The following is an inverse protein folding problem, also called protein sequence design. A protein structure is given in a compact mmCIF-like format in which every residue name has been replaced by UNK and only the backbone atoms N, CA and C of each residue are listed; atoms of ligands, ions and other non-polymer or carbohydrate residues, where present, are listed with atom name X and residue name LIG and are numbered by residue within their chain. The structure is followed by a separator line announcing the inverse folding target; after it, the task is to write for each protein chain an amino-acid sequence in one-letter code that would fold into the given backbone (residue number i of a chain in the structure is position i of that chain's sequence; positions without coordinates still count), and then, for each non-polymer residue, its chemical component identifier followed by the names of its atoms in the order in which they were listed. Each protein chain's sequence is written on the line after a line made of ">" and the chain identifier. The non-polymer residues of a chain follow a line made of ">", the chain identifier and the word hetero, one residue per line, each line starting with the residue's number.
data_IF_357355454577
#
_entry.id   IF_357355454577
#
_cell.length_a   1.000
_cell.length_b   1.000
_cell.length_c   1.000
_cell.angle_alpha   90.00
_cell.angle_beta   90.00
_cell.angle_gamma   90.00
#
_symmetry.space_group_name_H-M   'P 1'
#
loop_
_entity.id
_entity.type
_entity.pdbx_description
1 polymer ?
#
# COMPACT_ATOMS: atom_id res chain seq x y z
N UNK A 1 13.19 -4.41 -0.10
CA UNK A 1 12.42 -2.86 0.30
C UNK A 1 11.70 -3.24 1.38
N UNK A 2 12.04 -3.29 2.84
CA UNK A 2 10.84 -3.20 3.61
C UNK A 2 11.45 -2.25 4.84
N UNK A 3 11.26 -0.97 5.06
CA UNK A 3 11.52 0.12 6.01
C UNK A 3 10.35 0.74 5.85
N UNK A 4 9.25 0.83 5.32
CA UNK A 4 8.21 2.04 4.99
C UNK A 4 7.51 2.24 6.49
N UNK A 5 6.99 1.10 7.02
CA UNK A 5 6.46 1.19 7.95
C UNK A 5 6.40 1.27 9.56
N UNK A 6 8.34 1.54 9.42
CA UNK A 6 8.86 1.66 10.91
C UNK A 6 8.91 3.21 10.70
N UNK A 7 8.79 4.40 9.92
CA UNK A 7 8.78 5.34 10.08
C UNK A 7 7.30 6.11 9.96
N UNK A 8 6.58 5.53 10.27
CA UNK A 8 5.35 6.61 10.80
C UNK A 8 5.04 6.53 12.09
N UNK A 9 6.22 7.30 13.16
CA UNK A 9 5.78 7.84 14.33
C UNK A 9 5.54 9.44 14.38
N UNK A 10 4.31 9.68 14.70
CA UNK A 10 3.43 10.78 15.03
C UNK A 10 2.42 11.28 14.16
N UNK A 11 1.54 10.42 13.72
CA UNK A 11 0.17 10.62 13.49
C UNK A 11 -0.36 9.95 15.67
N UNK A 12 -1.03 10.89 15.81
CA UNK A 12 -1.49 10.53 17.48
C UNK A 12 -2.17 9.07 17.58
N UNK A 13 -2.75 8.83 16.29
CA UNK A 13 -3.27 7.13 15.68
C UNK A 13 -2.63 6.61 15.82
N UNK A 14 -1.37 6.33 15.53
CA UNK A 14 0.25 5.30 15.11
C UNK A 14 0.62 4.90 16.73
N UNK A 15 0.60 5.94 17.84
CA UNK A 15 1.00 5.14 18.97
C UNK A 15 0.79 4.06 19.41
N UNK A 16 1.61 3.36 19.67
CA UNK A 16 1.26 2.07 20.64
C UNK A 16 0.90 1.98 21.95
N UNK A 17 0.88 3.44 22.04
CA UNK A 17 0.08 3.91 23.49
C UNK A 17 -1.66 4.62 23.30
N UNK A 18 -1.65 4.83 21.81
CA UNK A 18 -2.92 4.78 21.26
C UNK A 18 -3.97 3.91 22.35
N UNK A 19 -5.06 4.12 23.32
CA UNK A 19 -6.08 3.72 24.24
C UNK A 19 -6.61 2.49 23.42
N UNK A 20 -7.68 3.28 21.99
CA UNK A 20 -7.89 1.91 21.48
C UNK A 20 -7.48 0.84 20.97
N UNK A 21 -6.36 1.38 20.35
CA UNK A 21 -5.45 -0.09 19.50
C UNK A 21 -4.79 -1.32 21.30
N UNK A 22 -4.60 -0.35 22.00
CA UNK A 22 -4.51 -1.09 23.23
C UNK A 22 -5.38 -1.61 24.08
N UNK A 23 -6.37 -1.35 24.09
CA UNK A 23 -7.75 -2.02 24.10
C UNK A 23 -8.13 -3.38 23.48
N UNK A 24 -8.12 -3.21 22.02
CA UNK A 24 -7.39 -4.29 21.52
C UNK A 24 -7.38 -5.59 21.08
N UNK A 25 -5.49 -5.18 21.16
CA UNK A 25 -4.56 -6.07 21.60
C UNK A 25 -4.88 -6.07 22.58
N UNK A 26 -5.44 -6.25 24.01
CA UNK A 26 -5.76 -7.00 25.29
C UNK A 26 -6.85 -7.74 25.29
N UNK A 27 -7.75 -7.09 24.60
CA UNK A 27 -8.79 -8.09 24.43
C UNK A 27 -8.69 -9.47 23.55
N UNK A 28 -7.38 -9.40 22.67
CA UNK A 28 -7.03 -10.27 21.60
C UNK A 28 -6.29 -11.27 22.10
N UNK A 29 -5.56 -10.88 22.99
CA UNK A 29 -4.69 -11.50 23.91
C UNK A 29 -5.24 -12.15 24.63
N UNK A 30 -6.55 -11.56 25.27
CA UNK A 30 -7.60 -12.32 26.39
C UNK A 30 -8.06 -13.25 25.89
N UNK A 31 -8.51 -13.21 24.58
CA UNK A 31 -9.46 -14.17 24.17
C UNK A 31 -8.57 -15.57 23.56
N UNK A 32 -7.27 -15.41 23.38
CA UNK A 32 -6.83 -16.15 22.72
C UNK A 32 -5.74 -17.24 23.80
N UNK A 33 -5.51 -15.84 25.06
CA UNK A 33 -4.77 -17.12 26.44
C UNK A 33 -5.65 -18.01 26.84
N UNK A 34 -6.70 -18.76 26.40
CA UNK A 34 -6.90 -19.91 26.79
C UNK A 34 -8.59 -20.33 25.92
N UNK A 35 -8.58 -21.93 25.50
CA UNK A 35 -8.99 -22.37 25.08
C UNK A 35 -10.35 -22.19 25.33
N UNK A 36 -10.87 -22.06 26.26
CA UNK A 36 -12.06 -21.96 26.91
C UNK A 36 -12.99 -20.40 26.54
N UNK A 37 -11.69 -19.59 26.59
CA UNK A 37 -12.25 -18.31 26.21
C UNK A 37 -12.32 -17.81 24.69
N UNK A 38 -11.17 -18.76 23.65
CA UNK A 38 -11.70 -19.22 22.46
C UNK A 38 -13.22 -19.60 21.86
N UNK A 39 -13.06 -20.48 22.88
CA UNK A 39 -14.16 -21.30 22.46
C UNK A 39 -15.81 -20.53 22.35
N UNK A 40 -16.02 -19.98 23.59
CA UNK A 40 -16.54 -18.65 24.44
C UNK A 40 -17.27 -17.30 23.08
N UNK A 41 -16.10 -17.43 22.67
CA UNK A 41 -16.00 -16.27 21.83
C UNK A 41 -16.44 -16.46 20.24
N UNK A 42 -16.01 -17.98 19.95
CA UNK A 42 -16.44 -18.55 18.63
C UNK A 42 -18.34 -18.86 18.83
N UNK A 43 -18.25 -19.59 20.12
CA UNK A 43 -19.72 -19.58 20.51
C UNK A 43 -20.52 -18.29 20.44
N UNK A 44 -20.49 -17.00 20.79
CA UNK A 44 -21.20 -15.97 20.66
C UNK A 44 -20.71 -14.68 19.62
N UNK A 45 -19.72 -15.23 18.32
CA UNK A 45 -19.74 -15.03 16.70
C UNK A 45 -20.38 -16.16 16.41
N UNK A 46 -21.02 -17.23 16.40
CA UNK A 46 -22.22 -17.84 15.90
C UNK A 46 -23.55 -17.13 15.37
N UNK A 47 -23.77 -16.57 16.41
CA UNK A 47 -24.60 -15.54 17.22
C UNK A 47 -24.80 -14.15 16.05
N UNK A 48 -24.13 -13.76 15.30
CA UNK A 48 -23.86 -12.75 14.73
C UNK A 48 -23.69 -12.95 13.26
N UNK A 49 -23.61 -12.07 12.42
CA UNK A 49 -23.41 -11.82 11.07
C UNK A 49 -22.45 -11.67 10.49
N UNK A 50 -20.96 -11.89 11.30
CA UNK A 50 -19.70 -11.34 11.46
C UNK A 50 -19.03 -12.76 10.51
N UNK A 51 -18.04 -12.28 9.82
CA UNK A 51 -16.84 -13.35 9.02
C UNK A 51 -16.47 -14.63 10.11
N UNK A 52 -16.14 -16.08 9.74
CA UNK A 52 -15.66 -17.19 10.23
C UNK A 52 -14.39 -16.47 10.87
N UNK A 53 -14.33 -15.76 11.49
CA UNK A 53 -12.64 -15.27 11.98
C UNK A 53 -12.46 -15.15 13.30
N UNK A 54 -10.75 -15.43 13.43
CA UNK A 54 -10.46 -14.88 15.28
C UNK A 54 -9.99 -13.85 14.97
N UNK A 55 -10.13 -13.28 16.48
CA UNK A 55 -9.54 -11.55 16.69
C UNK A 55 -8.12 -12.25 16.40
N UNK A 56 -7.42 -11.19 16.06
CA UNK A 56 -6.10 -10.89 16.07
C UNK A 56 -4.94 -10.63 17.40
N UNK A 57 -4.55 -11.36 17.89
CA UNK A 57 -3.85 -10.99 19.11
C UNK A 57 -2.58 -9.91 18.58
N UNK A 58 -1.75 -11.01 17.73
CA UNK A 58 -0.33 -10.47 17.23
C UNK A 58 -0.54 -10.82 15.46
N UNK A 59 -0.97 -9.75 14.58
CA UNK A 59 -0.58 -9.78 13.48
C UNK A 59 1.04 -11.00 12.79
N UNK A 60 1.29 -11.77 11.60
CA UNK A 60 2.58 -12.09 11.57
C UNK A 60 3.94 -11.26 10.88
N UNK A 61 3.60 -9.80 10.27
CA UNK A 61 4.46 -8.99 10.17
C UNK A 61 4.61 -7.25 11.04
N UNK A 62 5.73 -7.06 11.03
CA UNK A 62 5.60 -6.37 11.96
C UNK A 62 5.34 -5.14 11.06
N UNK A 63 5.70 -4.54 10.46
CA UNK A 63 4.77 -3.63 8.84
C UNK A 63 3.69 -3.78 8.92
N UNK A 64 2.53 -4.76 8.42
CA UNK A 64 1.10 -4.50 8.57
C UNK A 64 0.62 -4.40 10.45
N UNK A 65 1.20 -4.43 11.35
CA UNK A 65 0.95 -4.77 12.59
C UNK A 65 -0.55 -3.88 12.69
N UNK A 66 -0.01 -2.19 12.46
CA UNK A 66 -1.83 -1.19 12.73
C UNK A 66 -2.66 -1.61 11.93
N UNK A 67 -2.63 -1.75 10.72
CA UNK A 67 -3.17 -2.22 9.97
C UNK A 67 -4.20 -3.73 10.26
N UNK A 68 -3.89 -4.54 10.52
CA UNK A 68 -4.71 -5.33 10.88
C UNK A 68 -5.18 -5.56 12.34
N UNK A 69 -4.71 -4.99 13.26
CA UNK A 69 -4.94 -4.67 14.73
C UNK A 69 -6.76 -3.86 14.11
N UNK A 70 -6.76 -2.99 13.80
CA UNK A 70 -8.06 -2.13 13.19
C UNK A 70 -9.27 -3.09 12.49
N UNK A 71 -8.61 -3.22 11.05
CA UNK A 71 -9.16 -3.71 10.17
C UNK A 71 -10.06 -4.81 10.97
N UNK A 72 -9.36 -5.85 11.42
CA UNK A 72 -9.47 -7.53 12.29
C UNK A 72 -11.11 -7.33 12.93
N UNK A 73 -10.63 -6.29 13.84
CA UNK A 73 -11.91 -5.98 14.82
C UNK A 73 -13.14 -5.28 14.22
N UNK A 74 -12.75 -4.71 13.80
CA UNK A 74 -13.77 -3.71 12.95
C UNK A 74 -14.73 -4.70 11.77
N UNK A 75 -13.85 -5.70 11.74
CA UNK A 75 -14.57 -7.13 10.90
C UNK A 75 -15.62 -7.78 11.48
N UNK A 76 -15.32 -7.84 13.30
CA UNK A 76 -15.84 -8.56 14.24
C UNK A 76 -16.22 -7.77 15.12
N UNK A 77 -16.93 -6.60 14.71
CA UNK A 77 -17.77 -5.66 16.00
C UNK A 77 -18.51 -6.30 16.31
N UNK A 78 -19.43 -6.97 16.21
CA UNK A 78 -20.67 -7.25 16.76
C UNK A 78 -20.31 -8.27 17.36
N UNK A 79 -19.69 -9.33 17.10
CA UNK A 79 -19.19 -10.57 17.92
C UNK A 79 -18.24 -9.96 18.94
N UNK A 80 -17.47 -8.90 19.11
CA UNK A 80 -17.15 -8.35 20.16
C UNK A 80 -17.68 -7.76 21.56
N UNK A 81 -18.49 -7.02 20.71
CA UNK A 81 -19.41 -6.23 21.27
C UNK A 81 -20.26 -7.48 21.83
N UNK A 82 -20.53 -8.71 21.65
CA UNK A 82 -21.85 -9.47 22.54
C UNK A 82 -20.92 -10.34 23.29
N UNK A 83 -19.47 -10.54 22.97
CA UNK A 83 -18.41 -11.22 23.94
C UNK A 83 -18.17 -10.50 24.78
N UNK A 84 -18.18 -9.18 25.27
CA UNK A 84 -18.06 -8.45 26.20
C UNK A 84 -18.77 -8.20 27.28
N UNK A 85 -19.66 -8.22 26.27
CA UNK A 85 -21.33 -8.23 27.30
C UNK A 85 -21.71 -9.32 27.69
N UNK A 86 -21.05 -10.53 27.51
CA UNK A 86 -21.83 -11.60 28.16
C UNK A 86 -20.27 -12.32 28.80
N UNK A 87 -18.87 -11.85 28.88
CA UNK A 87 -18.41 -12.57 29.84
C UNK A 87 -17.73 -10.94 31.03
N UNK A 88 -18.50 -10.42 30.95
CA UNK A 88 -18.24 -9.46 31.85
C UNK A 88 -16.68 -8.98 31.67
N UNK A 89 -16.88 -8.45 30.32
CA UNK A 89 -15.74 -8.13 29.83
C UNK A 89 -15.65 -6.20 29.71
N UNK A 90 -16.32 -5.35 30.45
CA UNK A 90 -16.34 -4.03 30.52
C UNK A 90 -15.03 -3.49 30.36
N UNK A 91 -14.12 -3.86 31.32
CA UNK A 91 -12.88 -3.14 30.97
C UNK A 91 -12.49 -2.92 29.21
N UNK A 92 -12.41 -4.08 28.21
CA UNK A 92 -12.64 -4.40 27.03
C UNK A 92 -13.50 -3.70 25.91
N UNK A 93 -14.50 -3.37 26.66
CA UNK A 93 -15.79 -2.65 25.79
C UNK A 93 -15.12 -1.44 25.07
N UNK A 94 -15.26 -0.93 23.78
CA UNK A 94 -14.97 0.20 23.27
C UNK A 94 -16.14 0.73 22.73
N UNK A 95 -16.21 2.33 23.10
CA UNK A 95 -17.31 3.04 22.85
C UNK A 95 -17.50 3.45 21.78
N UNK A 96 -19.03 4.20 21.09
CA UNK A 96 -19.22 4.26 19.86
C UNK A 96 -18.08 5.14 19.12
N UNK A 97 -17.61 6.10 19.42
CA UNK A 97 -16.66 7.05 18.73
C UNK A 97 -15.22 6.64 18.62
N UNK A 98 -15.01 5.08 19.24
CA UNK A 98 -14.17 4.45 18.81
C UNK A 98 -14.16 3.43 17.27
N UNK A 99 -15.03 2.85 17.13
CA UNK A 99 -15.64 2.06 16.10
C UNK A 99 -15.91 3.52 15.27
N UNK A 100 -16.30 4.90 15.64
CA UNK A 100 -16.46 5.39 14.39
C UNK A 100 -15.55 5.98 13.41
N UNK A 101 -14.23 6.11 14.77
CA UNK A 101 -12.79 6.35 14.80
C UNK A 101 -11.78 5.31 13.78
N UNK A 102 -12.69 4.05 13.83
CA UNK A 102 -12.09 2.77 13.05
C UNK A 102 -12.34 2.85 11.82
N UNK A 103 -13.76 2.91 11.05
CA UNK A 103 -14.45 3.05 10.26
C UNK A 103 -14.00 4.48 9.33
N UNK A 104 -13.89 5.66 9.95
CA UNK A 104 -13.06 6.99 9.24
C UNK A 104 -11.23 6.17 9.14
N UNK A 105 -11.08 5.22 9.73
CA UNK A 105 -9.40 4.88 9.44
C UNK A 105 -9.71 3.75 8.09
N UNK A 106 -10.36 3.60 7.96
CA UNK A 106 -10.66 1.89 7.10
C UNK A 106 -10.18 2.47 5.27
N UNK A 107 -10.56 2.97 5.00
CA UNK A 107 -10.43 3.49 3.47
C UNK A 107 -8.93 3.68 2.83
N UNK A 108 -7.95 4.67 4.33
CA UNK A 108 -6.62 4.66 3.76
C UNK A 108 -5.66 3.35 4.37
N UNK A 109 -6.36 2.92 5.27
CA UNK A 109 -5.31 1.34 5.78
C UNK A 109 -5.77 0.92 4.62
N UNK A 110 -7.10 0.34 3.86
CA UNK A 110 -7.31 -0.32 2.94
C UNK A 110 -6.18 0.51 1.66
N UNK A 111 -5.83 1.22 1.46
CA UNK A 111 -5.13 1.52 0.26
C UNK A 111 -3.70 1.52 0.41
N UNK A 112 -3.33 1.64 1.28
CA UNK A 112 -1.89 0.71 2.21
C UNK A 112 -1.97 -0.18 2.10
N UNK A 113 -2.71 -1.29 2.27
CA UNK A 113 -2.69 -2.70 2.09
C UNK A 113 -2.38 -3.17 1.08
N UNK A 114 -3.05 -2.40 -0.14
CA UNK A 114 -3.63 -3.13 -1.49
C UNK A 114 -2.14 -2.54 -2.01
N UNK A 115 -1.53 -1.44 -1.53
CA UNK A 115 -0.22 -0.68 -2.25
C UNK A 115 0.94 -1.82 -1.41
N UNK A 116 1.00 -2.08 -0.51
CA UNK A 116 1.71 -3.77 -0.14
C UNK A 116 1.78 -4.29 -0.59
N UNK A 117 0.49 -4.58 -0.86
CA UNK A 117 0.85 -6.20 -2.22
C UNK A 117 1.14 -5.84 -3.27
N UNK A 118 0.99 -4.56 -3.83
CA UNK A 118 1.79 -4.40 -5.16
C UNK A 118 3.54 -4.55 -4.88
N UNK A 119 3.83 -3.66 -3.97
CA UNK A 119 5.41 -4.18 -3.94
C UNK A 119 5.79 -5.29 -3.64
N UNK A 120 4.78 -6.18 -2.98
CA UNK A 120 5.17 -7.58 -2.44
C UNK A 120 5.41 -8.00 -3.03
N UNK A 121 4.24 -7.95 -4.56
CA UNK A 121 4.29 -8.83 -5.55
C UNK A 121 5.94 -9.78 -6.20
N UNK A 122 5.87 -10.47 -6.82
CA UNK A 122 6.95 -11.37 -7.33
C UNK A 122 7.52 -10.67 -8.66
N UNK A 123 6.82 -9.90 -9.27
CA UNK A 123 7.40 -9.04 -10.71
C UNK A 123 8.19 -7.78 -10.21
N UNK A 124 9.05 -7.22 -11.49
CA UNK A 124 9.51 -6.00 -11.48
C UNK A 124 8.39 -4.82 -11.20
N UNK A 125 8.67 -4.38 -9.71
CA UNK A 125 7.71 -3.14 -9.32
C UNK A 125 8.09 -1.92 -9.49
N UNK A 126 9.62 -1.57 -9.51
CA UNK A 126 10.65 -0.46 -9.30
C UNK A 126 9.78 0.62 -9.82
N UNK A 127 9.41 0.89 -11.28
CA UNK A 127 8.75 1.67 -12.29
C UNK A 127 7.59 1.89 -11.55
N UNK A 128 6.40 1.36 -10.70
CA UNK A 128 5.62 1.41 -10.07
C UNK A 128 5.27 2.63 -9.19
N UNK A 129 6.40 2.61 -8.11
CA UNK A 129 6.99 3.25 -7.08
C UNK A 129 6.39 4.65 -7.08
N UNK A 130 7.27 5.24 -8.21
CA UNK A 130 6.54 6.97 -7.83
C UNK A 130 4.97 6.95 -8.30
N UNK A 131 4.35 6.60 -9.06
CA UNK A 131 3.21 6.44 -9.55
C UNK A 131 2.39 6.34 -8.48
N UNK A 132 2.75 5.20 -7.83
CA UNK A 132 1.40 5.04 -6.37
C UNK A 132 1.51 5.74 -5.62
N UNK A 133 3.25 5.97 -5.07
CA UNK A 133 3.38 7.36 -4.04
C UNK A 133 2.25 8.40 -4.50
N UNK A 134 2.88 9.01 -5.59
CA UNK A 134 1.43 10.19 -5.53
C UNK A 134 0.22 9.69 -5.95
N UNK A 135 -0.31 8.60 -6.28
CA UNK A 135 -1.76 7.97 -5.85
C UNK A 135 -1.85 8.18 -4.50
N UNK A 136 -1.58 8.14 -3.94
CA UNK A 136 -1.10 7.88 -2.18
C UNK A 136 -1.37 9.47 -1.83
N UNK A 137 -0.59 10.08 -2.13
CA UNK A 137 -0.64 11.42 -1.57
C UNK A 137 -2.12 12.14 -2.54
N UNK A 138 -2.72 12.42 -3.68
CA UNK A 138 -3.86 12.96 -3.85
C UNK A 138 -4.82 11.62 -3.45
N UNK A 139 -4.85 11.00 -2.31
CA UNK A 139 -5.89 10.16 -1.52
C UNK A 139 -5.91 11.07 -0.40
N UNK A 140 -4.41 10.91 -0.04
CA UNK A 140 -4.47 11.25 1.55
C UNK A 140 -5.17 13.21 1.76
N UNK A 141 -4.52 13.96 0.55
CA UNK A 141 -5.23 15.25 0.18
C UNK A 141 -6.70 15.00 0.04
N UNK A 142 -7.57 14.64 -0.91
CA UNK A 142 -8.93 14.03 -0.79
C UNK A 142 -9.77 14.04 0.25
N UNK A 143 -9.17 12.71 1.48
CA UNK A 143 -9.52 12.63 2.97
C UNK A 143 -8.97 13.58 3.94
N UNK A 144 -8.46 14.18 3.87
CA UNK A 144 -8.22 15.75 4.32
C UNK A 144 -9.48 16.63 3.59
N UNK A 145 -9.67 16.84 2.68
CA UNK A 145 -10.52 17.63 2.43
C UNK A 145 -11.96 17.54 2.69
N UNK A 146 -12.19 16.32 2.76
CA UNK A 146 -13.60 15.34 2.48
C UNK A 146 -13.96 14.93 4.08
N UNK A 147 -12.82 14.84 5.38
CA UNK A 147 -12.83 14.51 6.35
C UNK A 147 -13.28 15.88 7.17
N UNK A 148 -14.16 15.58 8.42
CA UNK A 148 -14.28 16.16 9.53
C UNK A 148 -13.07 16.69 10.22
N UNK A 149 -13.44 18.31 10.80
CA UNK A 149 -11.87 18.90 11.13
C UNK A 149 -10.90 18.01 12.10
N UNK A 150 -11.64 17.58 12.36
CA UNK A 150 -10.79 16.28 13.73
C UNK A 150 -10.16 15.49 13.08
N UNK A 151 -10.05 14.96 11.95
CA UNK A 151 -9.48 14.07 11.23
C UNK A 151 -8.52 14.89 10.24
N UNK A 152 -8.59 15.92 10.01
CA UNK A 152 -8.07 16.72 8.52
C UNK A 152 -6.87 17.01 8.69
N UNK A 153 -6.63 17.34 10.18
CA UNK A 153 -5.04 17.93 10.83
C UNK A 153 -4.01 16.31 10.73
N UNK A 154 -4.90 15.31 11.16
CA UNK A 154 -4.61 13.38 11.29
C UNK A 154 -3.79 13.51 9.60
N UNK A 155 -4.70 13.73 8.66
CA UNK A 155 -4.50 13.35 6.86
C UNK A 155 -3.17 14.46 6.37
N UNK A 156 -3.49 15.95 6.94
CA UNK A 156 -2.51 16.63 6.65
C UNK A 156 -0.92 16.16 7.36
N UNK A 157 -0.83 16.09 8.45
CA UNK A 157 0.09 15.54 8.77
C UNK A 157 0.48 14.07 7.96
N UNK A 158 0.11 13.22 7.73
CA UNK A 158 0.33 12.30 7.29
C UNK A 158 0.48 12.44 6.11
N UNK A 159 0.11 13.34 4.99
CA UNK A 159 0.23 13.42 3.79
C UNK A 159 1.71 14.48 3.62
N UNK A 160 1.91 15.68 4.60
CA UNK A 160 3.63 16.35 5.12
C UNK A 160 4.26 14.84 5.29
N UNK A 161 4.34 14.35 5.98
CA UNK A 161 5.18 12.98 6.19
C UNK A 161 5.42 12.11 5.06
N UNK A 162 4.55 11.51 4.47
CA UNK A 162 4.92 10.82 3.41
C UNK A 162 5.19 11.77 1.97
N UNK A 163 4.59 13.22 2.16
CA UNK A 163 5.62 13.28 0.88
C UNK A 163 7.28 14.24 1.02
N UNK A 164 7.53 13.99 2.75
CA UNK A 164 8.78 14.02 2.89
C UNK A 164 9.88 13.00 2.30
N UNK A 165 9.04 11.88 3.19
CA UNK A 165 9.63 10.28 2.53
C UNK A 165 9.71 10.32 1.67
N UNK A 166 8.92 10.53 0.63
CA UNK A 166 8.73 10.31 -0.96
C UNK A 166 9.93 11.35 -1.76
N UNK A 167 10.09 12.38 -1.25
CA UNK A 167 11.01 13.40 -1.42
C UNK A 167 12.13 13.32 -1.49
N UNK A 168 12.80 12.49 -0.10
CA UNK A 168 14.18 11.96 0.60
C UNK A 168 14.52 10.65 -0.18
N UNK A 169 14.22 9.59 -0.10
CA UNK A 169 14.14 8.15 0.12
C UNK A 169 13.56 7.56 -1.43
N UNK A 170 12.17 7.76 -2.28
CA UNK A 170 12.05 7.72 -3.49
C UNK A 170 12.00 7.86 -4.54
N UNK A 171 12.57 9.71 -4.39
CA UNK A 171 12.59 10.41 -5.88
C UNK A 171 14.11 10.15 -5.97
N UNK A 172 14.60 9.18 -6.00
CA UNK A 172 15.86 8.40 -6.51
C UNK A 172 15.76 8.05 -7.91
N UNK A 173 17.48 8.16 -8.32
CA UNK A 173 17.59 7.89 -9.79
C UNK A 173 16.88 6.65 -10.54
N UNK A 174 17.14 5.77 -9.76
CA UNK A 174 17.01 4.72 -9.89
C UNK A 174 15.49 4.34 -10.23
N UNK A 175 14.63 4.87 -9.45
CA UNK A 175 13.04 4.96 -9.63
C UNK A 175 12.35 5.99 -10.35
N UNK A 176 13.51 6.99 -10.83
CA UNK A 176 13.25 8.02 -11.98
C UNK A 176 13.33 7.00 -13.50
N UNK A 177 14.38 6.50 -13.38
CA UNK A 177 14.88 5.31 -14.59
C UNK A 177 13.94 4.27 -14.55
N UNK A 178 13.56 3.86 -13.34
CA UNK A 178 12.65 2.14 -13.60
C UNK A 178 11.21 2.74 -14.55
N UNK A 179 10.91 3.97 -13.68
CA UNK A 179 9.44 4.80 -14.01
C UNK A 179 9.60 4.98 -15.42
N UNK A 180 10.83 5.53 -16.33
CA UNK A 180 10.57 6.08 -17.23
C UNK A 180 10.74 4.90 -18.14
N UNK A 181 11.83 4.15 -18.25
CA UNK A 181 11.74 2.65 -19.24
C UNK A 181 10.48 1.96 -19.31
N UNK A 182 8.99 1.98 -18.42
CA UNK A 182 8.05 1.77 -18.70
C UNK A 182 7.30 2.10 -19.75
N UNK A 183 6.91 1.57 -20.56
CA UNK A 183 6.46 1.90 -22.00
C UNK A 183 5.07 2.98 -21.77
N UNK A 184 4.45 2.22 -20.31
CA UNK A 184 2.83 2.92 -20.24
C UNK A 184 3.12 4.13 -19.47
N UNK A 185 4.25 4.88 -19.21
CA UNK A 185 4.37 6.05 -18.56
C UNK A 185 5.52 6.76 -19.29
N UNK A 186 4.14 7.86 -20.22
CA UNK A 186 5.24 9.07 -21.61
C UNK A 186 5.69 9.57 -20.43
N UNK A 187 6.12 11.28 -21.05
CA UNK A 187 6.77 12.33 -20.46
C UNK A 187 5.85 13.40 -19.57
N UNK A 188 4.74 13.20 -19.88
CA UNK A 188 3.66 13.54 -18.87
C UNK A 188 3.67 13.45 -17.80
N UNK A 189 3.87 12.37 -17.66
CA UNK A 189 3.39 11.50 -16.18
C UNK A 189 5.02 12.70 -15.32
N UNK A 190 6.53 12.34 -16.00
CA UNK A 190 7.10 13.35 -15.20
C UNK A 190 7.14 14.84 -14.71
N UNK A 191 6.37 15.45 -15.37
CA UNK A 191 5.81 16.59 -15.47
C UNK A 191 4.99 16.72 -13.81
N UNK A 192 3.75 15.74 -14.12
CA UNK A 192 2.96 15.10 -12.90
C UNK A 192 3.80 14.86 -11.39
N UNK A 193 4.66 14.39 -12.03
CA UNK A 193 6.00 14.02 -10.63
C UNK A 193 6.74 14.59 -10.47
N UNK A 194 6.27 16.07 -10.40
CA UNK A 194 7.54 17.25 -10.32
C UNK A 194 8.70 17.24 -10.59
N UNK A 195 9.36 16.14 -11.56
CA UNK A 195 10.81 16.30 -11.62
C UNK A 195 11.45 17.01 -12.80
N UNK A 196 11.94 17.71 -12.12
CA UNK A 196 12.83 19.34 -12.59
C UNK A 196 13.10 18.60 -14.24
N UNK A 197 12.34 19.39 -15.40
CA UNK A 197 13.10 18.95 -16.80
C UNK A 197 13.75 18.77 -17.30
N UNK A 198 15.13 19.21 -16.74
CA UNK A 198 16.27 19.35 -17.13
C UNK A 198 16.82 18.07 -16.87
N UNK A 199 16.30 17.57 -15.76
CA UNK A 199 16.89 15.80 -15.24
C UNK A 199 16.21 14.75 -15.79
N UNK A 200 15.11 15.26 -16.60
CA UNK A 200 14.21 14.34 -17.12
C UNK A 200 14.53 13.99 -18.42
N UNK A 201 15.13 15.48 -19.20
CA UNK A 201 15.67 15.62 -20.87
C UNK A 201 17.02 14.75 -20.32
N UNK A 202 18.45 14.90 -19.42
CA UNK A 202 19.66 14.44 -18.99
C UNK A 202 19.09 13.03 -19.08
N UNK A 203 18.14 12.40 -18.91
CA UNK A 203 18.24 10.89 -18.70
C UNK A 203 17.47 10.42 -20.30
N UNK A 204 16.76 11.34 -20.68
CA UNK A 204 16.43 10.99 -21.53
C UNK A 204 17.51 11.16 -23.05
N UNK A 205 17.99 12.02 -22.60
CA UNK A 205 19.72 12.01 -23.88
C UNK A 205 20.38 11.59 -23.72
N UNK A 206 20.51 10.48 -22.35
CA UNK A 206 21.92 9.64 -22.02
C UNK A 206 21.29 8.14 -22.32
N UNK A 207 19.76 7.79 -22.00
CA UNK A 207 19.55 6.58 -22.77
C UNK A 207 19.37 6.70 -24.40
N UNK A 208 18.85 7.66 -24.70
CA UNK A 208 19.18 7.64 -26.31
C UNK A 208 20.15 7.68 -26.90
N UNK A 209 21.21 7.89 -26.31
CA UNK A 209 22.54 7.90 -26.75
C UNK A 209 22.86 6.18 -26.46
N UNK A 210 22.84 5.99 -25.28
CA UNK A 210 23.28 4.25 -25.07
C UNK A 210 22.23 3.34 -25.56
N UNK A 211 21.38 3.96 -26.30
CA UNK A 211 19.96 2.88 -26.73
C UNK A 211 20.03 2.75 -28.32
N UNK A 212 20.65 3.74 -28.60
CA UNK A 212 21.06 4.15 -30.32
C UNK A 212 21.85 2.96 -30.83
N UNK A 213 22.70 2.39 -30.27
CA UNK A 213 23.60 1.65 -31.15
C UNK A 213 22.99 -0.05 -30.97
N UNK A 214 22.24 0.08 -29.89
CA UNK A 214 21.20 -1.15 -29.47
C UNK A 214 20.17 -1.43 -30.37
N UNK A 215 19.52 -0.21 -30.92
CA UNK A 215 18.69 -0.42 -32.21
C UNK A 215 19.02 -0.48 -33.38
N UNK A 216 19.84 0.12 -33.79
CA UNK A 216 21.02 -0.58 -34.69
C UNK A 216 21.36 -1.79 -35.17
N UNK A 217 21.44 -2.58 -33.87
CA UNK A 217 22.35 -3.75 -33.75
C UNK A 217 20.56 -4.62 -34.17
N UNK A 218 19.50 -4.64 -33.40
CA UNK A 218 18.58 -4.76 -33.48
C UNK A 218 17.75 -4.38 -35.15
N UNK A 219 18.39 -3.39 -35.86
CA UNK A 219 17.89 -3.33 -37.41
C UNK A 219 18.08 -4.13 -38.51
N UNK A 220 19.83 -4.09 -37.77
CA UNK A 220 20.69 -5.39 -38.26
C UNK A 220 20.33 -6.69 -38.76
N UNK A 221 19.74 -7.17 -37.35
CA UNK A 221 19.62 -8.77 -36.99
C UNK A 221 17.96 -8.90 -37.71
N UNK A 222 17.30 -7.72 -37.81
CA UNK A 222 16.15 -8.00 -38.56
C UNK A 222 15.95 -7.58 -39.77
N UNK A 223 17.16 -7.36 -40.70
CA UNK A 223 16.69 -6.74 -42.31
C UNK A 223 16.82 -8.78 -42.65
N UNK A 224 15.54 -8.67 -43.82
CA UNK A 224 15.72 -10.17 -44.01
C UNK A 224 16.55 -10.30 -45.30
N UNK A 225 17.42 -11.49 -44.98
CA UNK A 225 18.16 -11.93 -45.64
C UNK A 225 17.28 -12.02 -46.77
N UNK A 226 17.78 -11.33 -48.10
CA UNK A 226 17.27 -11.53 -49.91
C UNK A 226 18.06 -12.76 -50.17
N UNK A 227 17.22 -13.67 -49.60
CA UNK A 227 17.83 -14.97 -50.97
C UNK A 227 17.89 -14.78 -52.72
N UNK A 228 18.45 -14.19 -53.58
CA UNK A 228 18.11 -14.08 -54.53
C UNK A 228 18.22 -15.34 -55.39
N UNK A 229 16.90 -15.88 -55.46
CA UNK A 229 16.85 -17.21 -56.53
C UNK A 229 17.20 -16.71 -57.40
N UNK A 230 18.52 -17.35 -57.60
CA UNK A 230 18.77 -17.95 -59.33
C UNK A 230 17.49 -18.19 -60.15
N UNK A 231 17.28 -17.88 -61.31
CA UNK A 231 16.31 -17.83 -62.46
C UNK A 231 16.65 -19.33 -62.97
N UNK A 232 15.80 -20.35 -62.67
CA UNK A 232 15.93 -22.00 -63.54
C UNK A 232 15.17 -21.69 -64.69
N UNK A 233 15.61 -22.02 -65.79
CA UNK A 233 15.44 -22.20 -66.83
C UNK A 233 13.94 -22.38 -67.68
N UNK A 234 12.96 -22.07 -68.31
CA UNK A 234 12.50 -22.30 -69.33
C UNK A 234 13.28 -22.88 -70.64
N UNK A 235 13.16 -24.39 -71.02
CA UNK A 235 13.52 -24.34 -72.00
C UNK A 235 12.84 -25.88 -71.99
N UNK A 236 11.67 -25.59 -73.27
CA UNK A 236 10.92 -26.45 -74.46
C UNK A 236 11.04 -28.25 -73.80
#
# INVERSE_FOLDING_TARGET
>A
MGVWLLYLPSIPCTSANNPIVRKLRDLCSHIRGSTKKCKAFIHERQKTRDPKLLPLAIPMTQWNYFLHQLRRPNELQLSIQLYTLTMNGAKYQLNEEAWSTMEFMKPILTLFDHSCNIFQSKSTTKHLVLPHYQVILLHLEHYAQVSPHTWRHAYEAAKAKFQKYYDSEMKNDDSLIATLLNPKYHKEIFISLGVPSHHTNTIISLLSQECSPLQEEQSRKCQPTIRMSSPEGLSE
#
